data_IF_197975064781
#
_entry.id   IF_197975064781
#
_cell.length_a   1.000
_cell.length_b   1.000
_cell.length_c   1.000
_cell.angle_alpha   90.00
_cell.angle_beta   90.00
_cell.angle_gamma   90.00
#
_symmetry.space_group_name_H-M   'P 1'
#
loop_
_entity.id
_entity.type
_entity.pdbx_description
1 polymer ?
#
# COMPACT_ATOMS: atom_id res chain seq x y z
N UNK A 1 22.90 -0.69 -15.42
CA UNK A 1 23.81 0.27 -14.72
C UNK A 1 23.51 1.46 -14.84
N UNK A 2 22.05 2.11 -14.19
CA UNK A 2 21.76 3.53 -14.42
C UNK A 2 22.99 4.20 -13.20
N UNK A 3 23.96 5.84 -13.73
CA UNK A 3 24.28 6.25 -11.98
C UNK A 3 23.32 7.03 -11.21
N UNK A 4 23.37 6.95 -10.10
CA UNK A 4 22.33 7.83 -9.59
C UNK A 4 22.09 9.13 -9.86
N UNK A 5 23.26 10.00 -10.26
CA UNK A 5 23.37 10.85 -10.98
C UNK A 5 22.02 11.64 -12.27
N UNK A 6 22.39 10.26 -13.32
CA UNK A 6 21.87 10.37 -14.07
C UNK A 6 19.80 10.21 -13.74
N UNK A 7 19.47 10.01 -12.80
CA UNK A 7 18.29 9.41 -12.29
C UNK A 7 18.02 11.06 -11.60
N UNK A 8 18.86 11.21 -10.45
CA UNK A 8 18.60 12.72 -10.13
C UNK A 8 18.57 13.66 -11.08
N UNK A 9 18.89 13.56 -12.07
CA UNK A 9 18.36 14.48 -13.16
C UNK A 9 16.94 14.14 -14.04
N UNK A 10 16.71 12.97 -14.07
CA UNK A 10 15.17 12.53 -14.48
C UNK A 10 13.94 12.81 -13.53
N UNK A 11 14.25 13.04 -12.05
CA UNK A 11 13.26 13.49 -11.12
C UNK A 11 13.13 14.71 -11.53
N UNK A 12 11.71 15.04 -11.87
CA UNK A 12 10.88 16.39 -11.50
C UNK A 12 11.51 17.02 -10.41
N UNK A 13 11.99 17.79 -10.69
CA UNK A 13 12.06 18.96 -9.36
C UNK A 13 10.98 19.98 -9.15
N UNK A 14 10.48 19.92 -7.86
CA UNK A 14 9.38 20.50 -7.54
C UNK A 14 9.79 21.67 -7.39
N UNK A 15 9.79 22.94 -7.02
CA UNK A 15 9.85 24.48 -6.62
C UNK A 15 9.47 24.26 -4.74
N UNK A 16 9.82 25.02 -3.89
CA UNK A 16 9.88 24.84 -2.49
C UNK A 16 8.03 25.37 -2.28
N UNK A 17 7.51 26.40 -3.16
CA UNK A 17 6.55 26.76 -3.44
C UNK A 17 5.69 25.58 -3.75
N UNK A 18 6.04 25.01 -4.49
CA UNK A 18 5.35 23.58 -4.80
C UNK A 18 5.05 22.83 -3.96
N UNK A 19 6.29 22.30 -2.97
CA UNK A 19 6.08 21.78 -2.04
C UNK A 19 5.49 22.32 -1.06
N UNK A 20 5.36 23.41 -0.75
CA UNK A 20 4.69 24.04 0.56
C UNK A 20 3.22 24.13 -0.07
N UNK A 21 3.03 24.23 -1.35
CA UNK A 21 1.40 24.34 -1.58
C UNK A 21 0.87 22.85 -1.17
N UNK A 22 1.55 21.50 -1.60
CA UNK A 22 1.11 20.31 -1.51
C UNK A 22 0.90 20.09 -0.10
N UNK A 23 1.82 20.67 1.12
CA UNK A 23 1.93 20.47 2.17
C UNK A 23 0.70 20.78 2.93
N UNK A 24 0.44 21.88 2.91
CA UNK A 24 -0.59 22.70 2.98
C UNK A 24 -2.21 22.25 2.22
N UNK A 25 -2.31 21.72 1.85
CA UNK A 25 -3.45 20.36 0.92
C UNK A 25 -3.47 19.74 1.68
N UNK A 26 -2.39 18.42 1.97
CA UNK A 26 -2.34 17.74 2.58
C UNK A 26 -2.99 18.11 3.95
N UNK A 27 -2.48 19.25 4.84
CA UNK A 27 -2.81 18.84 6.17
C UNK A 27 -4.27 19.37 6.30
N UNK A 28 -4.66 20.22 5.39
CA UNK A 28 -6.65 20.51 5.62
C UNK A 28 -6.84 19.52 4.93
N UNK A 29 -6.84 18.24 4.22
CA UNK A 29 -7.10 16.91 3.74
C UNK A 29 -7.24 16.16 5.05
N UNK A 30 -5.72 16.11 5.72
CA UNK A 30 -5.96 15.24 7.07
C UNK A 30 -6.80 15.24 8.20
N UNK A 31 -6.80 17.03 8.19
CA UNK A 31 -8.07 17.33 9.25
C UNK A 31 -9.05 17.29 9.31
N UNK A 32 -9.62 17.69 7.98
CA UNK A 32 -10.83 17.51 7.11
C UNK A 32 -11.64 15.91 7.44
N UNK A 33 -10.75 15.21 7.25
CA UNK A 33 -10.99 13.64 7.02
C UNK A 33 -11.37 13.08 8.07
N UNK A 34 -13.09 12.64 8.52
CA UNK A 34 -13.48 12.12 9.58
C UNK A 34 -13.84 10.28 9.50
N UNK A 35 -13.38 9.80 8.20
CA UNK A 35 -13.37 8.31 7.97
C UNK A 35 -12.18 7.80 8.19
N UNK A 36 -12.18 6.44 8.32
CA UNK A 36 -10.55 5.56 8.69
C UNK A 36 -9.92 5.14 7.64
N UNK A 37 -8.72 5.60 7.77
CA UNK A 37 -7.43 4.26 6.34
C UNK A 37 -7.21 3.17 7.89
N UNK A 38 -7.91 2.16 6.96
CA UNK A 38 -6.77 0.83 7.40
C UNK A 38 -6.16 0.37 6.49
N UNK A 39 -5.10 0.01 6.72
CA UNK A 39 -3.82 -0.29 6.59
C UNK A 39 -3.42 -2.19 6.43
N UNK A 40 -4.47 -2.55 5.36
CA UNK A 40 -3.70 -4.05 5.51
C UNK A 40 -2.21 -4.55 5.33
N UNK A 41 -1.42 -5.39 6.12
CA UNK A 41 0.08 -5.11 5.99
C UNK A 41 0.30 -6.80 5.56
N UNK A 42 0.91 -6.65 4.60
CA UNK A 42 1.08 -8.49 4.32
C UNK A 42 2.04 -9.02 5.25
N UNK A 43 3.39 -7.98 5.66
CA UNK A 43 4.48 -8.80 6.45
C UNK A 43 4.72 -7.79 7.89
N UNK A 44 5.12 -8.44 8.81
CA UNK A 44 5.21 -7.60 10.12
C UNK A 44 5.79 -6.52 9.98
N UNK A 45 7.33 -6.34 8.82
CA UNK A 45 8.18 -5.14 8.79
C UNK A 45 7.52 -3.96 8.39
N UNK A 46 6.21 -4.46 7.81
CA UNK A 46 5.53 -2.90 6.96
C UNK A 46 5.19 -1.59 8.21
N UNK A 47 5.66 -1.84 9.37
CA UNK A 47 4.87 -0.56 9.98
C UNK A 47 6.55 0.08 10.86
N UNK A 48 7.37 0.10 10.01
CA UNK A 48 8.64 0.35 10.37
C UNK A 48 8.88 1.87 10.74
N UNK A 49 8.07 2.34 9.41
CA UNK A 49 8.28 3.97 9.32
C UNK A 49 7.34 4.99 10.44
N UNK A 50 6.50 3.94 11.12
CA UNK A 50 5.52 4.80 11.80
C UNK A 50 5.61 4.20 12.85
N UNK A 51 5.26 5.41 13.91
CA UNK A 51 4.75 5.01 15.27
C UNK A 51 3.29 5.86 16.28
N UNK A 52 3.17 5.58 17.37
CA UNK A 52 2.12 6.03 17.62
C UNK A 52 0.42 5.57 17.19
N UNK A 53 0.47 3.90 16.43
CA UNK A 53 -0.11 3.66 15.92
C UNK A 53 -0.54 1.85 16.35
N UNK A 54 -1.89 2.03 16.17
CA UNK A 54 -2.24 0.09 16.86
C UNK A 54 -2.04 -0.60 15.20
N UNK A 55 -1.44 -1.84 15.90
CA UNK A 55 -1.45 -2.98 14.87
C UNK A 55 -2.08 -4.11 15.23
N UNK A 56 -3.32 -4.23 14.67
CA UNK A 56 -4.17 -5.65 15.22
C UNK A 56 -3.72 -6.83 14.17
N UNK A 57 -3.42 -7.60 15.11
CA UNK A 57 -2.80 -9.00 14.33
C UNK A 57 -3.24 -9.96 14.15
N UNK A 58 -4.80 -10.05 14.86
CA UNK A 58 -6.19 -10.50 14.32
C UNK A 58 -6.87 -9.42 13.50
N UNK A 59 -7.73 -10.30 12.79
CA UNK A 59 -9.37 -9.49 11.93
C UNK A 59 -10.18 -10.10 12.23
N UNK A 60 -10.39 -10.80 13.50
CA UNK A 60 -11.83 -10.87 13.83
C UNK A 60 -12.84 -9.81 14.20
N UNK A 61 -13.89 -9.98 13.91
CA UNK A 61 -14.63 -8.54 14.25
C UNK A 61 -14.49 -8.08 15.21
N UNK A 62 -14.31 -8.37 15.99
CA UNK A 62 -13.81 -7.10 17.80
C UNK A 62 -12.50 -6.48 17.35
N UNK A 63 -11.47 -7.09 17.03
CA UNK A 63 -10.32 -6.46 16.52
C UNK A 63 -10.08 -5.35 15.68
N UNK A 64 -11.72 -5.63 14.81
CA UNK A 64 -11.50 -4.51 13.57
C UNK A 64 -12.22 -3.33 14.09
N UNK A 65 -13.63 -3.82 15.33
CA UNK A 65 -14.03 -2.75 16.00
C UNK A 65 -13.39 -2.03 16.87
N UNK A 66 -12.61 -2.52 17.48
CA UNK A 66 -11.34 -1.78 18.22
C UNK A 66 -10.70 -0.46 17.55
N UNK A 67 -10.29 -0.66 16.03
CA UNK A 67 -9.45 0.08 15.45
C UNK A 67 -10.74 1.11 14.55
N UNK A 68 -11.58 0.61 14.58
CA UNK A 68 -12.93 1.42 14.80
C UNK A 68 -13.11 2.57 15.81
N UNK A 69 -13.10 2.01 16.92
CA UNK A 69 -13.44 3.17 18.08
C UNK A 69 -12.31 3.93 18.05
N UNK A 70 -11.18 3.66 18.24
CA UNK A 70 -10.05 4.66 18.13
C UNK A 70 -10.28 5.95 17.63
N UNK A 71 -9.55 7.13 18.58
CA UNK A 71 -9.53 8.12 18.31
C UNK A 71 -7.98 8.14 17.05
N UNK A 72 -7.38 7.76 16.55
CA UNK A 72 -6.56 7.45 15.44
C UNK A 72 -7.30 7.78 14.16
N UNK A 73 -7.36 7.72 13.29
CA UNK A 73 -7.88 7.93 12.25
C UNK A 73 -7.23 6.75 11.05
N UNK A 74 -5.93 6.48 11.94
CA UNK A 74 -5.01 5.59 10.81
C UNK A 74 -5.33 4.25 11.66
N UNK A 75 -5.30 3.42 11.24
CA UNK A 75 -4.69 1.59 12.02
C UNK A 75 -4.89 0.76 10.99
N UNK A 76 -3.63 -0.36 11.57
CA UNK A 76 -2.98 -1.44 10.50
C UNK A 76 -3.92 -2.65 10.91
N UNK A 77 -3.89 -3.68 9.96
CA UNK A 77 -4.41 -4.99 10.65
C UNK A 77 -3.36 -5.88 9.36
N UNK A 78 -2.05 -6.74 10.36
CA UNK A 78 -0.97 -7.50 10.41
C UNK A 78 -1.57 -8.89 9.27
N UNK A 79 -1.98 -8.69 8.13
CA UNK A 79 -2.57 -9.75 7.57
C UNK A 79 -1.57 -11.69 7.70
N UNK A 80 -0.28 -10.78 7.53
CA UNK A 80 0.73 -11.83 6.85
C UNK A 80 0.49 -12.88 6.08
N UNK A 81 -0.30 -11.87 4.71
CA UNK A 81 -0.77 -12.62 3.84
C UNK A 81 0.80 -13.16 2.75
N UNK A 82 1.78 -12.44 2.98
CA UNK A 82 3.12 -13.05 1.86
C UNK A 82 3.28 -14.44 2.17
N UNK A 83 2.75 -14.66 4.04
CA UNK A 83 3.50 -16.06 4.07
C UNK A 83 2.54 -17.15 3.67
N UNK A 84 1.17 -16.79 2.69
CA UNK A 84 0.12 -17.31 2.45
C UNK A 84 -0.09 -17.57 1.39
N UNK A 85 -0.70 -19.09 1.19
CA UNK A 85 -1.14 -19.43 -0.41
C UNK A 85 -2.16 -18.48 -0.84
N UNK A 86 -2.28 -18.29 -2.82
CA UNK A 86 -3.14 -16.96 -3.30
C UNK A 86 -4.56 -17.41 -2.87
N UNK A 87 -5.62 -18.63 -2.38
CA UNK A 87 -6.78 -19.45 -1.83
C UNK A 87 -6.17 -18.49 0.04
N UNK A 88 -5.90 -18.74 0.59
CA UNK A 88 -5.88 -18.23 1.97
C UNK A 88 -5.44 -16.70 1.70
N UNK A 89 -4.88 -16.22 0.87
CA UNK A 89 -4.99 -15.17 0.99
C UNK A 89 -5.99 -14.34 0.46
N UNK A 90 -6.91 -14.60 -0.59
CA UNK A 90 -7.93 -14.26 -1.03
C UNK A 90 -9.30 -14.76 -0.12
N UNK A 91 -9.63 -15.58 0.85
CA UNK A 91 -10.15 -15.72 1.68
C UNK A 91 -9.96 -15.01 2.94
N UNK A 92 -8.72 -14.61 3.46
CA UNK A 92 -8.31 -13.48 4.42
C UNK A 92 -8.85 -11.92 4.01
N UNK A 93 -8.70 -11.42 3.37
CA UNK A 93 -8.89 -9.92 2.36
C UNK A 93 -10.30 -10.26 2.00
N UNK A 94 -11.11 -10.80 1.91
CA UNK A 94 -12.63 -11.24 1.82
C UNK A 94 -13.49 -10.66 3.28
N UNK A 95 -13.00 -11.66 3.97
CA UNK A 95 -13.30 -11.60 4.99
C UNK A 95 -13.13 -10.56 5.95
N UNK A 96 -11.48 -10.09 5.61
CA UNK A 96 -11.76 -8.66 6.49
C UNK A 96 -12.10 -7.49 5.78
N UNK A 97 -12.38 -7.66 4.27
CA UNK A 97 -13.19 -6.41 3.64
C UNK A 97 -14.52 -6.07 4.20
N UNK A 98 -15.49 -7.59 4.00
CA UNK A 98 -16.68 -7.55 4.58
C UNK A 98 -16.93 -7.29 5.99
N UNK A 99 -16.06 -7.43 7.17
CA UNK A 99 -16.10 -6.84 8.36
C UNK A 99 -16.28 -5.53 8.54
N UNK A 100 -14.87 -4.98 7.71
CA UNK A 100 -14.82 -3.43 7.66
C UNK A 100 -16.04 -2.59 7.23
N UNK A 101 -16.52 -3.40 5.95
CA UNK A 101 -17.85 -2.54 5.23
C UNK A 101 -18.82 -2.67 6.38
N UNK A 102 -19.72 -4.08 7.06
CA UNK A 102 -19.95 -4.31 8.12
C UNK A 102 -19.99 -2.80 9.26
N UNK A 103 -18.86 -2.64 9.78
CA UNK A 103 -18.35 -2.15 11.03
C UNK A 103 -18.62 -0.32 10.53
N UNK A 104 -18.02 0.00 9.11
CA UNK A 104 -18.62 0.98 8.86
C UNK A 104 -19.82 1.49 8.60
N UNK A 105 -20.50 0.90 8.01
CA UNK A 105 -22.21 0.75 8.02
C UNK A 105 -22.44 1.21 9.84
N UNK A 106 -22.21 0.20 10.77
CA UNK A 106 -22.52 0.28 12.13
C UNK A 106 -22.30 2.01 12.39
N UNK A 107 -20.91 2.26 12.48
CA UNK A 107 -20.24 3.09 12.83
C UNK A 107 -21.26 4.83 11.87
N UNK A 108 -21.35 4.25 11.21
CA UNK A 108 -22.44 4.96 10.07
C UNK A 108 -20.61 5.63 9.31
N UNK A 109 -19.48 5.76 9.41
CA UNK A 109 -18.53 6.20 9.20
C UNK A 109 -17.53 5.84 8.02
N UNK A 110 -17.39 6.77 7.50
CA UNK A 110 -16.16 6.13 5.78
C UNK A 110 -15.15 5.42 5.99
N UNK A 111 -14.55 4.97 5.11
CA UNK A 111 -13.80 4.32 5.29
C UNK A 111 -12.42 4.29 4.02
N UNK A 112 -11.12 4.39 4.03
CA UNK A 112 -10.21 4.15 2.41
C UNK A 112 -9.23 2.57 3.08
N UNK A 113 -8.98 1.57 2.23
CA UNK A 113 -8.09 0.71 2.60
C UNK A 113 -7.17 0.62 1.67
N UNK A 114 -5.60 0.60 2.45
CA UNK A 114 -4.52 0.58 1.90
C UNK A 114 -3.72 -0.80 1.60
N UNK A 115 -3.69 -1.63 0.69
CA UNK A 115 -2.86 -2.78 0.62
C UNK A 115 -1.27 -2.17 0.63
N UNK A 116 -0.64 -2.66 1.45
CA UNK A 116 0.68 -2.49 2.15
C UNK A 116 1.35 -3.62 1.76
N UNK A 117 2.19 -3.53 0.73
CA UNK A 117 2.72 -4.89 -0.11
C UNK A 117 4.25 -4.71 0.37
N UNK A 118 5.12 -5.55 -0.23
CA UNK A 118 6.61 -4.96 0.14
C UNK A 118 6.86 -4.30 -1.31
N UNK A 119 7.56 -3.11 -0.88
CA UNK A 119 8.21 -2.00 -1.72
C UNK A 119 9.61 -2.55 -2.94
N UNK A 120 9.83 -4.04 -2.76
CA UNK A 120 10.65 -4.59 -3.95
C UNK A 120 9.36 -5.48 -4.89
N UNK A 121 7.93 -5.45 -4.85
CA UNK A 121 7.21 -5.95 -5.45
C UNK A 121 6.69 -7.54 -5.59
N UNK A 122 7.40 -8.16 -4.15
CA UNK A 122 6.58 -8.91 -3.74
C UNK A 122 5.95 -8.91 -3.20
N UNK A 123 4.96 -9.83 -3.38
CA UNK A 123 3.22 -10.60 -2.88
C UNK A 123 2.21 -11.03 -3.81
N UNK A 124 1.04 -10.89 -3.03
CA UNK A 124 0.12 -11.39 -4.11
C UNK A 124 -0.27 -9.96 -4.88
N UNK A 125 0.28 -8.89 -5.30
CA UNK A 125 -0.69 -7.88 -6.00
C UNK A 125 -0.73 -9.11 -7.42
N UNK A 126 -1.41 -8.69 -7.89
CA UNK A 126 -3.21 -7.39 -7.87
C UNK A 126 -4.38 -8.62 -7.02
N UNK A 127 -3.86 -9.80 -6.79
CA UNK A 127 -4.97 -10.63 -6.11
C UNK A 127 -5.49 -9.70 -5.12
N UNK A 128 -4.75 -9.37 -4.38
CA UNK A 128 -5.38 -8.82 -2.75
C UNK A 128 -6.26 -7.45 -3.01
N UNK A 129 -5.74 -6.62 -4.51
CA UNK A 129 -6.34 -4.88 -4.51
C UNK A 129 -7.74 -5.58 -5.49
N UNK A 130 -7.85 -7.06 -6.13
CA UNK A 130 -8.87 -6.91 -7.08
C UNK A 130 -10.20 -7.41 -6.47
N UNK A 131 -9.36 -8.23 -4.98
CA UNK A 131 -10.80 -8.64 -4.00
C UNK A 131 -11.35 -7.95 -3.13
N UNK A 132 -10.41 -6.60 -2.97
CA UNK A 132 -10.82 -5.56 -2.17
C UNK A 132 -11.61 -4.44 -2.70
N UNK A 133 -11.26 -4.05 -4.07
CA UNK A 133 -11.82 -3.61 -5.09
C UNK A 133 -13.28 -4.05 -5.19
N UNK A 134 -13.79 -5.60 -5.37
CA UNK A 134 -14.90 -5.81 -5.60
C UNK A 134 -15.32 -6.23 -4.60
N UNK A 135 -15.26 -6.47 -3.46
CA UNK A 135 -16.04 -6.34 -2.11
C UNK A 135 -16.42 -4.97 -1.70
N UNK A 136 -15.85 -4.11 -2.22
CA UNK A 136 -16.26 -2.89 -2.08
C UNK A 136 -17.37 -2.19 -2.84
N UNK A 137 -17.06 -2.73 -4.18
CA UNK A 137 -17.93 -2.44 -5.13
C UNK A 137 -19.50 -3.29 -5.44
N UNK A 138 -19.40 -4.59 -4.70
CA UNK A 138 -20.65 -5.23 -4.71
C UNK A 138 -21.25 -4.69 -3.02
N UNK A 139 -20.43 -4.41 -2.24
CA UNK A 139 -21.53 -3.98 -1.00
C UNK A 139 -22.08 -2.38 -1.19
N UNK A 140 -21.56 -1.59 -1.92
CA UNK A 140 -21.71 -0.04 -1.72
C UNK A 140 -22.45 0.30 -3.04
N UNK A 141 -22.65 -0.74 -4.19
CA UNK A 141 -23.28 -0.18 -5.28
C UNK A 141 -22.47 0.44 -6.05
N UNK A 142 -21.17 1.12 -5.75
CA UNK A 142 -19.97 1.96 -6.36
C UNK A 142 -19.19 1.20 -7.38
N UNK A 143 -18.56 2.04 -8.44
CA UNK A 143 -17.63 1.83 -9.33
C UNK A 143 -16.40 2.76 -9.29
N UNK A 144 -15.37 1.70 -8.67
CA UNK A 144 -14.29 2.74 -8.57
C UNK A 144 -13.75 3.27 -9.53
N UNK A 145 -13.18 4.48 -9.83
CA UNK A 145 -12.64 5.50 -11.19
C UNK A 145 -11.24 5.04 -11.34
N UNK A 146 -10.41 4.31 -10.45
CA UNK A 146 -9.30 4.09 -10.51
C UNK A 146 -8.37 3.40 -9.20
N UNK A 147 -7.14 3.28 -9.67
CA UNK A 147 -6.37 2.33 -8.42
C UNK A 147 -5.01 3.08 -8.43
N UNK A 148 -4.25 3.68 -7.53
CA UNK A 148 -2.98 4.18 -7.28
C UNK A 148 -1.91 2.92 -6.53
N UNK A 149 -1.12 2.43 -7.26
CA UNK A 149 0.29 1.68 -7.00
C UNK A 149 1.23 2.49 -6.81
N UNK A 150 1.95 2.74 -5.54
CA UNK A 150 2.75 3.30 -5.32
C UNK A 150 3.82 2.58 -3.83
N UNK A 151 4.90 1.92 -4.75
CA UNK A 151 5.79 1.36 -4.33
C UNK A 151 6.61 1.54 -3.60
N UNK A 152 6.72 2.67 -3.66
CA UNK A 152 7.87 3.89 -2.65
C UNK A 152 8.13 4.00 -1.71
N UNK A 153 9.70 3.70 -1.07
CA UNK A 153 10.22 3.65 0.35
C UNK A 153 11.42 4.35 0.13
N UNK A 154 11.45 5.72 0.31
CA UNK A 154 12.69 6.65 0.14
C UNK A 154 13.81 6.24 1.38
N UNK A 155 13.57 5.67 2.74
CA UNK A 155 14.31 5.03 3.50
C UNK A 155 15.08 3.72 3.22
N UNK A 156 14.62 2.99 2.56
CA UNK A 156 15.13 1.54 1.80
C UNK A 156 15.42 2.05 0.78
N UNK A 157 15.79 2.92 -0.06
CA UNK A 157 16.01 3.36 -1.14
C UNK A 157 15.06 2.71 -2.46
N UNK A 158 13.89 2.59 -2.27
CA UNK A 158 12.77 2.21 -3.15
C UNK A 158 12.43 3.68 -3.99
N UNK A 159 12.55 3.63 -4.97
CA UNK A 159 11.81 4.79 -5.72
C UNK A 159 11.56 4.31 -7.26
N UNK A 160 10.37 5.36 -7.79
CA UNK A 160 9.84 5.18 -9.00
C UNK A 160 10.20 6.33 -9.88
N UNK A 161 10.67 6.22 -11.02
CA UNK A 161 10.94 7.21 -12.13
C UNK A 161 10.85 6.91 -13.59
N UNK A 162 9.98 7.63 -14.33
CA UNK A 162 9.64 7.31 -15.96
C UNK A 162 9.07 5.92 -16.04
N UNK A 163 7.86 5.71 -14.74
CA UNK A 163 7.58 4.10 -14.44
C UNK A 163 8.16 3.18 -14.25
N UNK A 164 9.47 3.57 -13.97
CA UNK A 164 10.52 2.60 -13.63
C UNK A 164 10.81 2.32 -12.67
N UNK A 165 10.70 0.88 -11.80
CA UNK A 165 10.75 0.81 -10.32
C UNK A 165 12.59 0.74 -10.14
N UNK A 166 13.40 1.17 -8.91
CA UNK A 166 14.33 0.90 -8.60
C UNK A 166 14.64 0.96 -7.30
N UNK A 167 15.53 -0.10 -7.07
CA UNK A 167 15.68 0.11 -6.08
C UNK A 167 17.71 0.55 -5.42
N UNK A 168 18.02 0.94 -4.78
CA UNK A 168 19.35 2.12 -4.35
C UNK A 168 19.99 0.76 -4.42
N UNK A 169 21.52 0.35 -4.70
CA UNK A 169 22.52 -0.66 -4.34
C UNK A 169 23.61 0.18 -4.43
N UNK A 170 24.03 0.99 -3.19
CA UNK A 170 25.32 1.92 -2.94
C UNK A 170 25.21 3.01 -3.37
N UNK A 171 25.74 3.74 -4.72
CA UNK A 171 25.52 4.50 -5.63
C UNK A 171 24.95 4.02 -6.45
N UNK A 172 24.10 3.69 -6.55
CA UNK A 172 23.56 3.01 -8.08
C UNK A 172 22.17 2.62 -7.71
N UNK A 173 21.25 2.75 -9.32
CA UNK A 173 19.64 2.55 -9.28
C UNK A 173 19.96 1.44 -9.90
N UNK A 174 19.49 0.09 -9.62
CA UNK A 174 19.18 -1.13 -10.38
C UNK A 174 17.48 -0.78 -10.12
N UNK A 175 17.18 -1.31 -11.36
CA UNK A 175 15.62 -1.85 -11.92
C UNK A 175 15.83 -3.25 -10.90
N UNK A 176 14.43 -2.76 -10.74
CA UNK A 176 14.12 -4.05 -9.82
C UNK A 176 13.96 -5.43 -10.23
N UNK A 177 13.18 -5.41 -11.43
CA UNK A 177 13.87 -7.03 -12.05
C UNK A 177 15.03 -7.08 -12.02
N UNK A 178 16.09 -6.99 -12.21
CA UNK A 178 17.33 -7.07 -12.23
C UNK A 178 17.72 -6.94 -10.78
N UNK A 179 17.11 -7.31 -9.87
CA UNK A 179 17.73 -7.38 -8.49
C UNK A 179 17.17 -9.20 -8.35
N UNK A 180 17.89 -9.50 -6.74
CA UNK A 180 17.44 -10.94 -6.34
C UNK A 180 16.22 -10.80 -5.40
N UNK A 181 15.15 -9.73 -6.06
CA UNK A 181 13.68 -9.75 -5.59
C UNK A 181 13.04 -10.23 -6.40
N UNK A 182 13.64 -9.75 -8.02
CA UNK A 182 13.05 -9.96 -8.90
C UNK A 182 13.03 -11.83 -9.40
N UNK A 183 13.88 -12.74 -8.54
CA UNK A 183 13.91 -14.35 -8.64
C UNK A 183 13.41 -15.15 -7.62
N UNK A 184 12.69 -14.14 -6.77
CA UNK A 184 11.50 -15.27 -5.78
C UNK A 184 11.16 -16.03 -6.26
N UNK A 185 10.73 -17.33 -5.05
CA UNK A 185 10.39 -18.15 -5.91
C UNK A 185 8.99 -18.51 -6.04
N UNK A 186 8.23 -17.24 -5.21
CA UNK A 186 6.92 -17.72 -4.79
C UNK A 186 6.54 -16.36 -5.44
N UNK A 187 7.13 -15.23 -5.53
CA UNK A 187 6.74 -13.72 -6.04
C UNK A 187 7.33 -13.38 -7.46
N UNK A 188 8.05 -13.88 -7.69
CA UNK A 188 8.93 -13.47 -8.85
C UNK A 188 7.93 -12.64 -9.96
N UNK A 189 9.19 -11.69 -10.89
CA UNK A 189 8.81 -10.71 -11.37
C UNK A 189 10.02 -10.47 -13.11
N UNK A 190 9.38 -10.12 -13.55
CA UNK A 190 10.20 -9.84 -14.94
C UNK A 190 10.76 -8.50 -15.08
N UNK A 191 9.68 -7.42 -15.24
CA UNK A 191 9.41 -6.39 -15.52
C UNK A 191 9.70 -5.25 -14.77
N UNK A 192 10.67 -4.48 -14.79
CA UNK A 192 10.81 -3.31 -13.95
C UNK A 192 9.98 -1.74 -14.54
N UNK A 193 9.01 -2.34 -15.12
CA UNK A 193 8.22 -1.06 -15.44
C UNK A 193 6.60 -1.36 -15.41
N UNK A 194 6.08 -0.33 -14.11
CA UNK A 194 5.01 -1.01 -13.00
C UNK A 194 3.84 -1.06 -14.25
N UNK A 195 4.02 -0.48 -15.36
CA UNK A 195 2.64 -0.76 -16.76
C UNK A 195 2.71 -1.82 -17.10
N UNK A 196 3.72 -2.82 -17.47
CA UNK A 196 3.95 -4.00 -17.93
C UNK A 196 3.79 -5.00 -16.22
N UNK A 197 4.05 -4.57 -14.99
CA UNK A 197 4.17 -5.39 -13.84
C UNK A 197 2.56 -5.55 -13.72
N UNK A 198 1.82 -4.48 -13.83
CA UNK A 198 -0.06 -4.46 -13.33
C UNK A 198 -0.77 -4.87 -14.96
N UNK A 199 -0.01 -5.78 -15.86
CA UNK A 199 -0.67 -6.47 -16.99
C UNK A 199 -0.45 -8.04 -16.82
#
# INVERSE_FOLDING_TARGET
MKNIEKIEHTLKKYSEEEKAGVDRLLEEEVRSYQGKIIVLDDDPTGVQTVHGIHVYTSWDLESIRQGFEEDNTVFFILTNSRAMSAEETSEVHRTIAQRIDFLANEYKRDYCILSRGDSTLRGHYPLETDILRKEFEEKRGLSMDGEILCPFFGEGGRLTADDVHYVRCGYELVPVGETEFAKDETFGFQSSNLKEYIE
#
